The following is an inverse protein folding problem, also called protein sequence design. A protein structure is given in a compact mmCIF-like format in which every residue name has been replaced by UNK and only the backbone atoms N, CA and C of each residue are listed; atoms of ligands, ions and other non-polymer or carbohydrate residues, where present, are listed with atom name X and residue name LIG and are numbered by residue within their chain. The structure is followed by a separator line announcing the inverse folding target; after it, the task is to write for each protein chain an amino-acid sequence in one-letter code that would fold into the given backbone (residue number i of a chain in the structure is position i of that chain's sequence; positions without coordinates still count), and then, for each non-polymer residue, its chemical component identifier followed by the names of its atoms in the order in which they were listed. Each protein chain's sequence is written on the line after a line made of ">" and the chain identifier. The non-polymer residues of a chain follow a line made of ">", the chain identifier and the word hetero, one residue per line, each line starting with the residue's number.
data_IF_280080221596
#
_entry.id   IF_280080221596
#
_cell.length_a   1.000
_cell.length_b   1.000
_cell.length_c   1.000
_cell.angle_alpha   90.00
_cell.angle_beta   90.00
_cell.angle_gamma   90.00
#
_symmetry.space_group_name_H-M   'P 1'
#
loop_
_entity.id
_entity.type
_entity.pdbx_description
1 polymer ?
#
# COMPACT_ATOMS: atom_id res chain seq x y z
N UNK A 1 -7.07 34.79 23.81
CA UNK A 1 -6.55 33.93 24.69
C UNK A 1 -6.40 32.39 24.28
N UNK A 2 -6.56 31.72 23.37
CA UNK A 2 -6.93 30.39 22.75
C UNK A 2 -6.34 29.50 22.00
N UNK A 3 -4.88 29.67 21.44
CA UNK A 3 -3.97 29.10 20.52
C UNK A 3 -3.04 28.52 20.44
N UNK A 4 -2.84 28.05 22.16
CA UNK A 4 -1.67 26.98 22.31
C UNK A 4 -1.73 25.59 22.65
N UNK A 5 -2.98 24.67 22.32
CA UNK A 5 -3.40 23.50 22.85
C UNK A 5 -3.68 22.25 21.42
N UNK A 6 -3.06 22.88 20.85
CA UNK A 6 -3.51 22.62 19.32
C UNK A 6 -2.37 22.06 17.76
N UNK A 7 -0.85 22.33 18.76
CA UNK A 7 0.05 21.42 17.60
C UNK A 7 0.28 19.99 18.04
N UNK A 8 0.27 19.55 19.62
CA UNK A 8 0.49 18.63 19.92
C UNK A 8 -0.42 17.09 19.15
N UNK A 9 -1.56 17.95 19.32
CA UNK A 9 -2.62 17.04 19.43
C UNK A 9 -3.24 16.56 17.50
N UNK A 10 -2.54 17.30 16.41
CA UNK A 10 -1.93 16.97 14.64
C UNK A 10 -1.33 16.03 14.79
N UNK A 11 -0.24 15.23 15.45
CA UNK A 11 0.69 14.34 15.26
C UNK A 11 -0.40 12.64 15.45
N UNK A 12 -0.67 13.02 16.70
CA UNK A 12 -1.53 12.38 17.37
C UNK A 12 -2.81 11.50 16.72
N UNK A 13 -3.55 12.91 15.79
CA UNK A 13 -5.21 12.14 15.28
C UNK A 13 -4.24 11.90 13.68
N UNK A 14 -3.17 12.53 13.50
CA UNK A 14 -2.36 11.70 12.03
C UNK A 14 -1.80 10.52 12.31
N UNK A 15 -1.82 10.16 12.99
CA UNK A 15 -0.91 8.47 14.03
C UNK A 15 -2.28 7.53 14.05
N UNK A 16 -3.27 7.93 14.71
CA UNK A 16 -4.91 7.31 14.17
C UNK A 16 -5.42 7.07 12.88
N UNK A 17 -5.06 8.20 11.91
CA UNK A 17 -5.73 7.83 10.36
C UNK A 17 -4.62 7.00 9.50
N UNK A 18 -3.27 6.89 10.19
CA UNK A 18 -2.05 5.74 9.58
C UNK A 18 -2.69 4.50 9.99
N UNK A 19 -2.93 4.69 11.35
CA UNK A 19 -3.42 3.25 11.90
C UNK A 19 -4.79 2.90 10.88
N UNK A 20 -5.58 3.75 10.97
CA UNK A 20 -7.17 3.20 9.97
C UNK A 20 -6.43 2.83 8.73
N UNK A 21 -6.20 3.42 8.17
CA UNK A 21 -5.53 3.11 6.83
C UNK A 21 -4.61 2.15 6.34
N UNK A 22 -3.88 1.85 7.50
CA UNK A 22 -2.90 0.68 7.43
C UNK A 22 -3.75 -0.91 7.32
N UNK A 23 -5.18 -0.68 8.07
CA UNK A 23 -6.05 -1.72 8.18
C UNK A 23 -7.57 -1.57 7.24
N UNK A 24 -7.19 -0.32 6.11
CA UNK A 24 -8.18 -0.62 5.36
C UNK A 24 -8.19 -1.37 4.34
N UNK A 25 -7.26 -1.86 4.23
CA UNK A 25 -7.71 -3.15 3.38
C UNK A 25 -8.59 -4.35 4.02
N UNK A 26 -8.57 -4.41 5.01
CA UNK A 26 -9.88 -5.56 5.95
C UNK A 26 -11.08 -5.26 6.32
N UNK A 27 -11.11 -3.82 5.65
CA UNK A 27 -12.90 -4.07 5.63
C UNK A 27 -13.67 -4.89 4.41
N UNK A 28 -13.15 -5.34 3.53
CA UNK A 28 -13.29 -6.08 3.11
C UNK A 28 -13.92 -7.39 3.94
N UNK A 29 -13.32 -8.12 4.76
CA UNK A 29 -14.01 -9.11 6.16
C UNK A 29 -15.36 -8.40 6.49
N UNK A 30 -15.56 -7.27 6.86
CA UNK A 30 -16.86 -6.99 7.41
C UNK A 30 -17.80 -7.11 6.33
N UNK A 31 -17.57 -6.66 5.02
CA UNK A 31 -17.99 -6.52 3.86
C UNK A 31 -18.72 -7.88 3.46
N UNK A 32 -17.98 -8.97 3.82
CA UNK A 32 -17.81 -10.20 3.41
C UNK A 32 -18.95 -10.98 4.57
N UNK A 33 -18.63 -10.25 5.60
CA UNK A 33 -19.70 -11.44 6.57
C UNK A 33 -20.80 -10.33 6.53
N UNK A 34 -21.14 -9.37 6.72
CA UNK A 34 -22.11 -8.91 5.86
C UNK A 34 -23.18 -9.44 4.73
N UNK A 35 -22.79 -9.62 3.80
CA UNK A 35 -23.04 -10.52 2.33
C UNK A 35 -23.22 -12.27 2.54
N UNK A 36 -21.96 -12.75 3.09
CA UNK A 36 -22.36 -14.17 2.73
C UNK A 36 -22.38 -14.84 4.22
N UNK A 37 -22.36 -14.40 5.08
CA UNK A 37 -22.12 -14.88 7.11
C UNK A 37 -21.06 -15.12 7.14
N UNK A 38 -19.80 -14.89 6.09
CA UNK A 38 -18.74 -15.65 6.09
C UNK A 38 -17.16 -14.54 6.24
N UNK A 39 -16.94 -14.35 7.07
CA UNK A 39 -15.12 -13.16 6.42
C UNK A 39 -14.79 -13.57 5.71
N UNK A 40 -14.48 -14.65 4.64
CA UNK A 40 -13.87 -14.75 3.74
C UNK A 40 -13.86 -15.03 2.16
N UNK A 41 -15.28 -15.10 2.14
CA UNK A 41 -15.44 -15.12 0.27
C UNK A 41 -14.95 -13.93 -0.34
N UNK A 42 -14.60 -12.55 -0.25
CA UNK A 42 -14.48 -11.66 -0.37
C UNK A 42 -12.99 -11.25 0.08
N UNK A 43 -12.51 -11.75 1.14
CA UNK A 43 -11.10 -11.23 1.76
C UNK A 43 -10.28 -11.27 0.72
N UNK A 44 -9.45 -10.28 0.81
CA UNK A 44 -7.70 -10.19 0.16
C UNK A 44 -7.95 -9.96 -1.27
N UNK A 45 -9.21 -9.39 -1.44
CA UNK A 45 -10.03 -9.29 -3.24
C UNK A 45 -9.84 -8.04 -3.64
N UNK A 46 -10.68 -7.09 -4.23
CA UNK A 46 -10.16 -5.96 -4.54
C UNK A 46 -9.39 -4.71 -3.55
N UNK A 47 -9.68 -4.79 -1.71
CA UNK A 47 -9.36 -3.92 -1.30
C UNK A 47 -7.56 -4.37 -1.12
N UNK A 48 -6.67 -5.21 -1.58
CA UNK A 48 -5.56 -5.89 -0.99
C UNK A 48 -4.52 -5.58 -2.37
N UNK A 49 -5.59 -4.31 -3.84
CA UNK A 49 -4.83 -4.24 -4.57
C UNK A 49 -4.26 -3.06 -4.68
N UNK A 50 -3.42 -2.49 -5.87
CA UNK A 50 -3.17 -1.29 -5.93
C UNK A 50 -3.68 0.00 -6.20
N UNK A 51 -5.14 -0.62 -6.62
CA UNK A 51 -6.20 0.16 -7.46
C UNK A 51 -6.54 0.71 -6.28
N UNK A 52 -6.77 -0.42 -5.30
CA UNK A 52 -7.75 0.20 -3.60
C UNK A 52 -6.92 1.12 -2.88
N UNK A 53 -5.33 0.69 -2.84
CA UNK A 53 -4.17 1.81 -2.52
C UNK A 53 -4.57 3.28 -2.77
N UNK A 54 -4.40 3.48 -4.01
CA UNK A 54 -4.45 4.43 -4.97
C UNK A 54 -5.62 5.13 -4.62
N UNK A 55 -7.09 4.60 -4.68
CA UNK A 55 -8.37 5.42 -4.24
C UNK A 55 -8.51 5.55 -2.99
N UNK A 56 -7.95 5.01 -1.73
CA UNK A 56 -8.25 5.35 -0.70
C UNK A 56 -7.27 6.37 -0.21
N UNK A 57 -6.01 6.57 -0.65
CA UNK A 57 -4.95 7.57 -0.40
C UNK A 57 -5.42 8.81 -1.08
N UNK A 58 -6.28 8.55 -2.29
CA UNK A 58 -6.37 10.04 -3.02
C UNK A 58 -7.73 10.85 -1.99
N UNK A 59 -8.21 9.55 -1.77
CA UNK A 59 -9.33 10.21 -0.71
C UNK A 59 -9.15 10.46 0.54
N UNK A 60 -8.23 9.99 1.10
CA UNK A 60 -7.99 10.09 2.52
C UNK A 60 -6.89 11.31 2.91
N UNK A 61 -5.86 11.66 1.81
CA UNK A 61 -5.14 12.46 1.15
C UNK A 61 -6.25 14.26 0.74
N UNK A 62 -7.10 14.10 0.43
CA UNK A 62 -8.15 15.12 0.46
C UNK A 62 -8.98 15.34 1.49
N UNK A 63 -8.89 14.55 2.52
CA UNK A 63 -10.49 14.34 3.40
C UNK A 63 -10.38 15.74 4.06
N UNK A 64 -9.59 16.31 4.47
CA UNK A 64 -9.25 17.41 5.29
C UNK A 64 -10.09 18.30 4.37
N UNK A 65 -10.68 18.84 3.03
CA UNK A 65 -10.72 19.81 2.15
C UNK A 65 -12.51 19.38 2.75
N UNK A 66 -13.43 18.57 2.98
CA UNK A 66 -14.56 18.26 3.31
C UNK A 66 -14.71 18.79 5.05
N UNK A 67 -13.69 18.05 5.96
CA UNK A 67 -13.85 18.04 7.47
C UNK A 67 -12.49 18.88 7.92
N UNK A 68 -12.53 19.96 8.43
CA UNK A 68 -11.45 20.57 8.59
C UNK A 68 -10.67 20.18 10.02
N UNK A 69 -11.58 19.36 10.40
CA UNK A 69 -10.80 18.83 11.85
C UNK A 69 -9.87 17.91 11.86
N UNK A 70 -10.15 17.59 9.82
CA UNK A 70 -9.14 16.61 9.74
C UNK A 70 -7.49 16.60 9.29
N UNK A 71 -6.81 16.13 9.82
CA UNK A 71 -5.31 16.29 9.71
C UNK A 71 -5.11 16.45 8.25
N UNK A 72 -4.32 17.57 7.67
CA UNK A 72 -3.67 17.54 6.14
C UNK A 72 -2.81 16.19 6.25
N UNK A 73 -3.03 14.96 5.56
CA UNK A 73 -2.10 13.73 5.42
C UNK A 73 -1.89 14.31 4.09
N UNK A 74 -0.54 13.34 3.47
CA UNK A 74 0.41 13.17 2.63
C UNK A 74 -0.13 12.15 1.43
N UNK A 75 -0.89 12.29 0.56
CA UNK A 75 -0.96 11.32 -0.62
C UNK A 75 0.31 10.25 -0.56
N UNK A 76 1.27 10.32 -0.62
CA UNK A 76 2.47 9.25 -0.46
C UNK A 76 2.21 8.62 0.81
N UNK A 77 1.98 8.89 1.89
CA UNK A 77 2.41 8.45 3.37
C UNK A 77 0.35 7.64 3.62
N UNK A 78 -0.29 8.59 2.95
CA UNK A 78 -1.46 7.64 2.74
C UNK A 78 -1.40 5.87 2.12
N UNK A 79 -0.74 6.21 0.76
CA UNK A 79 -0.67 5.44 -0.26
C UNK A 79 0.34 4.07 0.39
N UNK A 80 1.47 4.24 0.92
CA UNK A 80 2.29 3.70 1.69
C UNK A 80 1.92 2.67 2.80
N UNK A 81 0.58 3.36 3.56
CA UNK A 81 0.34 2.90 4.70
C UNK A 81 -0.72 1.62 4.43
N UNK A 82 -1.51 1.99 3.35
CA UNK A 82 -2.82 1.12 2.73
C UNK A 82 -1.28 -0.52 2.07
N UNK A 83 -0.65 0.41 1.31
CA UNK A 83 0.20 -0.92 0.69
C UNK A 83 1.25 -1.26 1.64
N UNK A 84 1.53 -0.74 2.78
CA UNK A 84 2.15 -1.81 3.72
C UNK A 84 1.61 -3.16 4.47
N UNK A 85 0.46 -3.18 4.37
CA UNK A 85 -0.85 -4.17 4.52
C UNK A 85 -0.46 -5.06 4.04
N UNK A 86 -1.27 -4.38 2.42
CA UNK A 86 -0.84 -5.78 1.29
C UNK A 86 0.17 -5.99 0.78
N UNK A 87 1.46 -5.34 1.31
CA UNK A 87 2.92 -6.33 1.10
C UNK A 87 2.80 -7.46 2.09
N UNK A 88 2.71 -6.83 3.44
CA UNK A 88 2.93 -7.41 4.53
C UNK A 88 2.27 -9.04 4.18
N UNK A 89 1.07 -8.52 3.44
CA UNK A 89 0.18 -10.10 2.91
C UNK A 89 0.79 -10.87 2.30
N UNK A 90 1.19 -9.59 0.85
CA UNK A 90 2.06 -10.59 -0.53
C UNK A 90 3.02 -11.63 0.52
N UNK A 91 4.26 -10.62 1.43
CA UNK A 91 5.20 -11.49 1.80
C UNK A 91 5.33 -12.56 2.97
N UNK A 92 4.00 -12.41 3.79
CA UNK A 92 3.94 -12.95 4.92
C UNK A 92 3.11 -14.33 5.41
N UNK A 93 1.84 -13.68 4.87
CA UNK A 93 0.80 -14.04 4.77
C UNK A 93 0.79 -15.70 3.85
N UNK A 94 0.15 -16.57 4.00
CA UNK A 94 -0.19 -18.10 3.72
C UNK A 94 -1.30 -17.86 2.28
N UNK A 95 -1.79 -17.01 2.70
CA UNK A 95 -3.09 -16.71 1.37
C UNK A 95 -2.55 -15.17 0.39
N UNK A 96 -2.50 -16.01 -0.42
CA UNK A 96 -1.68 -14.90 -1.41
C UNK A 96 -2.64 -13.59 -2.03
N UNK A 97 -2.31 -12.59 -2.04
CA UNK A 97 -3.29 -11.81 -2.46
C UNK A 97 -2.33 -10.94 -4.26
N UNK A 98 -3.62 -11.06 -4.85
CA UNK A 98 -2.99 -10.03 -5.72
C UNK A 98 -3.25 -8.85 -6.15
N UNK A 99 -1.97 -8.17 -6.36
CA UNK A 99 -1.89 -6.47 -6.34
C UNK A 99 -2.57 -5.61 -7.51
N UNK A 100 -3.12 -6.90 -8.48
CA UNK A 100 -3.82 -6.13 -9.51
C UNK A 100 -5.41 -7.24 -9.71
N UNK A 101 -5.66 -7.12 -8.59
CA UNK A 101 -7.90 -7.64 -8.80
C UNK A 101 -8.26 -7.05 -9.38
N UNK A 102 -9.39 -6.72 -10.07
CA UNK A 102 -9.85 -8.36 -10.70
C UNK A 102 -9.19 -9.10 -11.65
N UNK A 103 -8.34 -8.65 -11.96
CA UNK A 103 -7.20 -9.78 -12.68
C UNK A 103 -6.23 -10.72 -11.58
N UNK A 104 -7.18 -11.94 -11.27
CA UNK A 104 -7.07 -12.82 -10.92
C UNK A 104 -5.96 -13.51 -11.40
N UNK A 105 -4.29 -13.71 -11.41
CA UNK A 105 -3.48 -13.90 -11.68
C UNK A 105 -2.94 -15.57 -11.01
N UNK A 106 -4.27 -15.87 -10.66
CA UNK A 106 -4.91 -17.31 -9.75
C UNK A 106 -5.62 -17.87 -10.78
N UNK A 107 -5.56 -19.45 -11.32
CA UNK A 107 -6.55 -20.48 -11.90
C UNK A 107 -7.56 -20.49 -11.04
N UNK A 108 -8.76 -20.23 -11.24
CA UNK A 108 -9.78 -21.24 -11.16
C UNK A 108 -9.80 -22.71 -11.38
N UNK A 109 -9.73 -23.58 -10.30
CA UNK A 109 -9.37 -24.93 -11.10
C UNK A 109 -10.58 -25.83 -11.03
N UNK A 110 -10.49 -26.53 -12.07
CA UNK A 110 -11.52 -27.38 -12.34
C UNK A 110 -11.05 -28.52 -13.20
N UNK A 111 -10.02 -28.52 -14.08
CA UNK A 111 -9.27 -29.37 -14.68
C UNK A 111 -8.09 -28.96 -15.33
N UNK A 112 -7.29 -30.11 -14.91
CA UNK A 112 -5.51 -30.56 -15.73
C UNK A 112 -4.49 -29.74 -15.81
N UNK A 113 -3.59 -30.31 -15.43
CA UNK A 113 -2.18 -30.29 -14.89
C UNK A 113 -1.56 -29.53 -15.61
N UNK A 114 -1.72 -29.19 -17.07
CA UNK A 114 -0.69 -28.06 -17.75
C UNK A 114 -0.98 -26.86 -17.43
N UNK A 115 -1.76 -26.39 -16.81
CA UNK A 115 -1.92 -24.62 -16.17
C UNK A 115 -1.14 -25.25 -14.69
N UNK A 116 -0.46 -26.46 -14.34
CA UNK A 116 -0.04 -25.40 -13.03
C UNK A 116 1.61 -25.08 -13.12
N UNK A 117 2.37 -25.14 -14.12
CA UNK A 117 3.32 -24.92 -14.56
C UNK A 117 3.23 -23.49 -14.60
N UNK A 118 2.31 -22.56 -15.35
CA UNK A 118 2.17 -21.58 -16.01
C UNK A 118 1.79 -20.62 -14.24
N UNK A 119 1.73 -20.83 -13.37
CA UNK A 119 1.13 -20.83 -12.06
C UNK A 119 2.58 -20.35 -11.07
N UNK A 120 3.39 -21.02 -11.22
CA UNK A 120 4.96 -20.90 -10.61
C UNK A 120 5.52 -19.56 -10.98
N UNK A 121 5.38 -19.80 -12.43
CA UNK A 121 6.11 -18.13 -13.57
C UNK A 121 5.60 -16.83 -13.30
N UNK A 122 3.74 -16.88 -12.83
CA UNK A 122 3.56 -15.76 -12.62
C UNK A 122 3.97 -14.98 -10.98
N UNK A 123 4.23 -16.12 -10.03
CA UNK A 123 4.75 -15.97 -8.33
C UNK A 123 5.90 -15.87 -8.65
N UNK A 124 7.19 -15.92 -9.57
CA UNK A 124 8.60 -14.97 -9.13
C UNK A 124 8.60 -14.03 -10.79
N UNK A 125 7.33 -13.82 -11.22
CA UNK A 125 7.41 -12.38 -12.09
C UNK A 125 6.68 -11.19 -11.06
N UNK A 126 6.04 -11.73 -10.03
CA UNK A 126 5.47 -10.56 -8.82
C UNK A 126 6.74 -10.61 -7.95
N UNK A 127 7.41 -11.08 -7.57
CA UNK A 127 8.77 -10.75 -6.79
C UNK A 127 9.68 -10.44 -7.54
N UNK A 128 9.91 -10.79 -8.66
CA UNK A 128 10.72 -10.18 -10.06
C UNK A 128 10.77 -7.98 -9.81
N UNK A 129 9.33 -7.94 -9.87
CA UNK A 129 8.96 -6.69 -10.04
C UNK A 129 8.84 -6.22 -8.52
N UNK A 130 9.16 -6.20 -7.48
CA UNK A 130 9.38 -5.78 -6.42
C UNK A 130 10.73 -5.68 -6.11
N UNK A 131 11.75 -6.81 -6.53
CA UNK A 131 13.36 -6.46 -6.60
C UNK A 131 13.65 -5.56 -7.15
N UNK A 132 13.29 -5.38 -8.47
CA UNK A 132 13.62 -4.17 -9.54
C UNK A 132 12.91 -2.82 -8.90
N UNK A 133 12.11 -2.89 -8.33
CA UNK A 133 11.51 -1.67 -7.69
C UNK A 133 12.51 -1.35 -6.18
N UNK A 134 12.89 -2.20 -5.53
CA UNK A 134 13.73 -1.71 -4.42
C UNK A 134 15.08 -1.42 -4.82
N UNK A 135 15.61 -2.00 -5.97
CA UNK A 135 16.63 -1.93 -6.61
C UNK A 135 17.37 -0.52 -7.22
N UNK A 136 16.18 -0.09 -7.97
CA UNK A 136 15.73 1.15 -8.68
C UNK A 136 15.65 2.54 -7.26
N UNK A 137 15.11 2.33 -6.25
CA UNK A 137 15.01 2.99 -5.39
C UNK A 137 16.72 3.11 -4.60
N UNK A 138 16.84 2.30 -4.76
CA UNK A 138 18.20 2.68 -3.64
C UNK A 138 19.52 3.20 -4.52
N UNK A 139 19.35 2.73 -6.08
CA UNK A 139 20.57 3.17 -6.89
C UNK A 139 19.99 4.48 -7.11
N UNK A 140 18.68 5.05 -7.22
CA UNK A 140 18.26 6.87 -7.46
C UNK A 140 18.75 7.34 -6.15
N UNK A 141 18.70 6.49 -5.46
CA UNK A 141 19.10 7.29 -3.45
C UNK A 141 20.60 7.63 -3.38
N UNK A 142 21.51 6.72 -3.94
CA UNK A 142 23.04 6.60 -3.53
C UNK A 142 23.54 7.63 -4.70
N UNK A 143 22.83 7.40 -6.40
CA UNK A 143 23.38 8.64 -7.15
C UNK A 143 23.13 9.98 -6.81
N UNK A 144 22.30 10.28 -6.17
CA UNK A 144 22.06 11.47 -6.00
C UNK A 144 22.29 11.71 -4.64
N UNK A 145 23.31 11.59 -3.45
CA UNK A 145 24.16 11.33 -2.63
C UNK A 145 25.07 11.75 -3.02
N UNK A 146 25.47 10.99 -4.13
CA UNK A 146 27.18 11.21 -4.43
C UNK A 146 27.30 12.61 -5.18
N UNK A 147 26.26 12.74 -6.48
CA UNK A 147 25.82 13.98 -6.91
C UNK A 147 26.03 15.36 -5.87
N UNK A 148 25.82 14.82 -4.89
CA UNK A 148 25.06 16.15 -4.08
C UNK A 148 26.92 16.43 -3.43
N UNK A 149 27.06 15.43 -2.90
CA UNK A 149 28.72 15.20 -2.08
C UNK A 149 29.61 16.23 -3.34
N UNK A 150 29.79 14.91 -4.27
CA UNK A 150 30.72 15.60 -5.61
C UNK A 150 30.25 17.20 -5.98
N UNK A 151 29.47 17.87 -5.85
CA UNK A 151 28.60 19.04 -6.31
C UNK A 151 29.35 20.06 -4.81
N UNK A 152 29.34 19.50 -3.73
CA UNK A 152 30.06 20.81 -2.57
C UNK A 152 31.65 20.45 -2.48
N UNK A 153 32.23 19.52 -3.25
CA UNK A 153 33.42 19.20 -2.80
C UNK A 153 33.90 19.78 -4.31
N UNK A 154 33.42 19.68 -5.12
CA UNK A 154 33.95 21.17 -6.23
C UNK A 154 33.91 22.34 -6.20
N UNK A 155 33.05 22.65 -5.74
CA UNK A 155 32.55 24.20 -5.17
C UNK A 155 34.02 24.61 -4.70
N UNK A 156 34.72 25.99 -6.12
CA UNK A 156 35.68 26.53 -5.38
C UNK A 156 35.49 27.72 -4.70
N UNK A 157 35.96 27.95 -3.53
CA UNK A 157 35.42 28.80 -2.44
C UNK A 157 35.56 30.22 -3.00
#
# INVERSE_FOLDING_TARGET
>A
MARSKNRNQQPVKAFYYFFLLANSPDIDILISWLFTGSPWPYHRTFTHGILFAVIVAALSSNFYKFFPSFPKLSYKWCYWMVMSHVIADYLISPWKVTFFWPLSIHPGSLNGILDHVGTYATLAREAQVVLICLFTYLLFRTLNAAANYLYKLLQPA
#
